data_IF_897670077574
#
_entry.id   IF_897670077574
#
_cell.length_a   1.000
_cell.length_b   1.000
_cell.length_c   1.000
_cell.angle_alpha   90.00
_cell.angle_beta   90.00
_cell.angle_gamma   90.00
#
_symmetry.space_group_name_H-M   'P 1'
#
loop_
_entity.id
_entity.type
_entity.pdbx_description
1 polymer ?
#
# COMPACT_ATOMS: atom_id res chain seq x y z
N UNK A 1 -31.63 50.77 23.05
CA UNK A 1 -30.95 49.51 23.59
C UNK A 1 -31.15 48.11 23.06
N UNK A 2 -30.07 47.69 21.98
CA UNK A 2 -30.18 46.22 21.60
C UNK A 2 -29.72 45.46 22.21
N UNK A 3 -30.18 44.43 22.45
CA UNK A 3 -29.34 43.57 23.13
C UNK A 3 -29.88 41.75 22.67
N UNK A 4 -29.45 41.91 21.09
CA UNK A 4 -29.84 40.35 20.57
C UNK A 4 -28.87 39.16 21.28
N UNK A 5 -29.78 38.46 21.35
CA UNK A 5 -29.17 37.14 22.09
C UNK A 5 -28.18 36.69 21.05
N UNK A 6 -26.31 36.61 20.97
CA UNK A 6 -25.23 36.11 20.36
C UNK A 6 -25.87 34.18 20.53
N UNK A 7 -26.60 33.91 19.18
CA UNK A 7 -26.44 32.67 18.73
C UNK A 7 -25.53 32.49 18.02
N UNK A 8 -24.38 32.30 18.67
CA UNK A 8 -23.31 31.71 17.79
C UNK A 8 -22.00 31.14 18.67
N UNK A 9 -22.58 29.58 18.80
CA UNK A 9 -21.41 28.63 19.06
C UNK A 9 -21.85 27.51 17.87
N UNK A 10 -20.71 27.57 17.10
CA UNK A 10 -20.62 26.02 16.43
C UNK A 10 -20.67 24.65 17.21
N UNK A 11 -21.84 23.61 17.39
CA UNK A 11 -21.49 22.54 18.10
C UNK A 11 -20.01 21.82 18.11
N UNK A 12 -19.20 22.10 19.61
CA UNK A 12 -17.77 21.73 19.68
C UNK A 12 -17.99 20.24 19.79
N UNK A 13 -18.63 19.25 18.93
CA UNK A 13 -18.84 17.99 18.81
C UNK A 13 -16.90 17.22 18.84
N UNK A 14 -15.93 17.80 19.82
CA UNK A 14 -14.73 17.39 19.99
C UNK A 14 -14.64 15.71 20.82
N UNK A 15 -14.31 14.79 19.89
CA UNK A 15 -14.28 13.50 20.94
C UNK A 15 -12.83 13.65 21.25
N UNK A 16 -12.37 13.33 22.63
CA UNK A 16 -11.47 13.07 23.44
C UNK A 16 -10.84 11.79 23.14
N UNK A 17 -9.72 11.33 23.43
CA UNK A 17 -9.13 10.40 23.40
C UNK A 17 -9.90 9.32 24.03
N UNK A 18 -10.00 9.26 25.09
CA UNK A 18 -10.94 7.98 25.56
C UNK A 18 -12.39 7.78 25.39
N UNK A 19 -12.76 8.86 24.60
CA UNK A 19 -13.97 8.68 24.05
C UNK A 19 -14.12 7.92 22.80
N UNK A 20 -12.99 8.44 21.95
CA UNK A 20 -12.43 7.50 20.19
C UNK A 20 -12.36 6.08 21.10
N UNK A 21 -11.65 6.08 22.29
CA UNK A 21 -10.96 4.39 22.65
C UNK A 21 -12.64 3.49 22.85
N UNK A 22 -13.39 4.00 23.55
CA UNK A 22 -14.61 3.77 23.72
C UNK A 22 -15.32 3.35 22.34
N UNK A 23 -15.36 4.14 21.63
CA UNK A 23 -16.10 3.96 19.48
C UNK A 23 -15.64 2.95 19.04
N UNK A 24 -13.58 3.04 19.56
CA UNK A 24 -13.58 1.94 18.83
C UNK A 24 -13.79 0.36 19.10
N UNK A 25 -14.28 0.25 20.64
CA UNK A 25 -14.65 -0.97 21.20
C UNK A 25 -16.12 -0.77 20.56
N UNK A 26 -17.15 -0.29 20.72
CA UNK A 26 -18.28 -0.22 19.99
C UNK A 26 -18.38 -0.65 18.73
N UNK A 27 -17.54 -0.32 17.73
CA UNK A 27 -17.67 -0.12 16.66
C UNK A 27 -17.25 -1.43 15.91
N UNK A 28 -15.90 -2.30 17.20
CA UNK A 28 -15.77 -3.76 16.78
C UNK A 28 -17.10 -4.31 17.33
N UNK A 29 -17.67 -4.56 18.50
CA UNK A 29 -18.83 -4.97 18.95
C UNK A 29 -19.78 -5.44 18.25
N UNK A 30 -20.14 -4.22 17.64
CA UNK A 30 -21.45 -3.87 16.67
C UNK A 30 -21.42 -4.56 14.80
N UNK A 31 -19.89 -4.34 14.66
CA UNK A 31 -19.07 -4.36 13.59
C UNK A 31 -19.86 -3.16 12.73
N UNK A 32 -19.85 -2.14 13.52
CA UNK A 32 -20.63 -0.56 12.85
C UNK A 32 -19.77 -0.15 11.47
N UNK A 33 -20.88 0.49 10.42
CA UNK A 33 -20.34 1.22 9.74
C UNK A 33 -20.23 2.64 9.79
N UNK A 34 -19.43 3.45 10.06
CA UNK A 34 -19.16 4.93 10.94
C UNK A 34 -18.86 5.91 9.90
N UNK A 35 -18.53 5.64 8.48
CA UNK A 35 -17.91 6.21 7.60
C UNK A 35 -18.98 7.41 7.06
N UNK A 36 -19.49 8.56 7.71
CA UNK A 36 -19.79 9.55 7.28
C UNK A 36 -19.78 10.56 6.88
N UNK A 37 -19.82 11.92 5.64
CA UNK A 37 -19.82 13.34 6.47
C UNK A 37 -19.91 13.72 7.81
N UNK A 38 -21.03 13.38 8.47
CA UNK A 38 -21.25 13.89 9.86
C UNK A 38 -20.78 13.32 10.82
N UNK A 39 -19.82 12.16 10.61
CA UNK A 39 -19.24 11.76 11.74
C UNK A 39 -17.89 12.31 12.15
N UNK A 40 -17.36 12.53 13.58
CA UNK A 40 -16.64 13.00 13.62
C UNK A 40 -15.01 12.70 12.74
N UNK A 41 -14.45 12.81 12.76
CA UNK A 41 -12.93 12.69 11.79
C UNK A 41 -12.21 11.78 13.06
N UNK A 42 -11.91 11.64 13.92
CA UNK A 42 -11.13 10.55 14.81
C UNK A 42 -11.98 9.80 14.76
N UNK A 43 -13.14 9.65 15.05
CA UNK A 43 -14.00 8.39 15.28
C UNK A 43 -14.21 7.42 13.39
N UNK A 44 -14.11 7.93 12.69
CA UNK A 44 -13.71 7.56 11.23
C UNK A 44 -12.25 6.92 10.65
N UNK A 45 -11.45 7.79 11.24
CA UNK A 45 -9.89 7.34 11.28
C UNK A 45 -9.81 5.96 12.30
N UNK A 46 -10.20 5.47 13.29
CA UNK A 46 -10.69 4.48 14.51
C UNK A 46 -10.86 3.25 13.40
N UNK A 47 -12.63 3.73 13.12
CA UNK A 47 -12.90 2.80 12.02
C UNK A 47 -11.81 1.76 11.07
N UNK A 48 -11.40 3.01 10.18
CA UNK A 48 -10.14 2.52 8.88
C UNK A 48 -9.15 1.87 9.52
N UNK A 49 -8.55 2.02 10.94
CA UNK A 49 -7.78 1.29 11.87
C UNK A 49 -8.14 0.05 11.75
N UNK A 50 -9.90 -0.16 12.53
CA UNK A 50 -10.59 -1.52 12.90
C UNK A 50 -10.47 -2.32 11.13
N UNK A 51 -10.50 -1.49 10.43
CA UNK A 51 -10.57 -2.63 9.43
C UNK A 51 -9.45 -2.44 8.26
N UNK A 52 -8.07 -2.38 9.21
CA UNK A 52 -7.15 -2.86 8.53
C UNK A 52 -6.65 -1.62 7.58
N UNK A 53 -7.05 -0.59 7.35
CA UNK A 53 -6.41 0.65 6.80
C UNK A 53 -5.43 1.07 7.35
N UNK A 54 -3.93 0.99 7.15
CA UNK A 54 -2.90 2.14 8.15
C UNK A 54 -3.64 3.70 7.93
N UNK A 55 -3.79 4.39 9.03
CA UNK A 55 -3.78 5.87 8.62
C UNK A 55 -2.39 6.50 8.93
N UNK A 56 -2.75 7.87 8.70
CA UNK A 56 -2.08 9.04 9.48
C UNK A 56 -2.92 10.21 9.09
N UNK A 57 -2.47 11.54 10.16
CA UNK A 57 -3.15 12.86 9.71
C UNK A 57 -2.43 13.13 8.51
N UNK A 58 -2.72 14.10 8.12
CA UNK A 58 -2.82 15.11 7.08
C UNK A 58 -3.27 16.43 7.61
N UNK A 59 -2.39 17.21 6.31
CA UNK A 59 -2.57 19.01 6.41
C UNK A 59 -2.79 18.60 4.90
N UNK A 60 -4.29 18.89 4.82
CA UNK A 60 -4.83 18.93 3.37
C UNK A 60 -4.61 17.60 2.94
N UNK A 61 -3.92 17.34 1.76
CA UNK A 61 -2.97 16.33 1.12
C UNK A 61 -1.88 15.76 1.72
N UNK A 62 -1.05 16.11 2.73
CA UNK A 62 -0.09 16.55 2.82
C UNK A 62 0.11 15.90 4.36
N UNK A 63 1.08 14.81 4.24
CA UNK A 63 1.47 14.66 5.92
C UNK A 63 2.03 15.90 6.98
N UNK A 64 0.93 15.34 7.97
CA UNK A 64 0.90 16.51 8.82
C UNK A 64 1.90 16.41 10.26
N UNK A 65 2.60 14.85 10.43
CA UNK A 65 3.33 14.34 11.61
C UNK A 65 4.80 15.59 11.27
N UNK A 66 5.11 16.05 12.14
CA UNK A 66 5.84 17.58 12.28
C UNK A 66 7.20 16.56 12.93
N UNK A 67 8.30 16.40 11.87
CA UNK A 67 9.87 15.14 11.57
C UNK A 67 8.88 14.14 11.64
N UNK A 68 8.03 13.76 11.31
CA UNK A 68 7.83 12.26 11.27
C UNK A 68 8.08 11.65 9.50
N UNK A 69 8.12 10.42 9.01
CA UNK A 69 8.46 9.76 7.76
C UNK A 69 7.64 9.83 6.45
N UNK A 70 6.29 10.77 7.16
CA UNK A 70 5.14 10.79 5.69
C UNK A 70 4.56 9.27 5.99
N UNK A 71 4.09 8.99 5.17
CA UNK A 71 3.24 8.06 4.88
C UNK A 71 3.81 6.04 5.49
N UNK A 72 5.05 6.75 6.09
CA UNK A 72 6.11 5.19 6.72
C UNK A 72 5.43 5.43 8.38
N UNK A 73 4.36 6.24 8.32
CA UNK A 73 4.10 6.94 10.19
C UNK A 73 2.70 6.50 9.77
N UNK A 74 2.02 5.76 8.93
CA UNK A 74 0.74 4.89 8.62
C UNK A 74 0.24 3.95 9.60
N UNK A 75 -0.35 4.08 10.62
CA UNK A 75 -0.57 2.70 11.66
C UNK A 75 -2.37 2.04 11.35
N UNK A 76 -2.55 1.15 11.96
CA UNK A 76 -3.84 0.70 11.96
C UNK A 76 -4.02 0.61 14.26
N UNK A 77 -3.14 0.80 14.69
CA UNK A 77 -2.82 0.80 16.29
C UNK A 77 -4.01 1.81 16.41
N UNK A 78 -5.10 1.29 17.43
CA UNK A 78 -6.42 2.00 17.43
C UNK A 78 -5.89 3.40 18.81
N UNK A 79 -4.65 2.55 19.59
CA UNK A 79 -4.39 3.69 20.77
C UNK A 79 -3.53 4.51 19.98
N UNK A 80 -2.66 4.58 18.93
CA UNK A 80 -2.21 5.86 18.29
C UNK A 80 -3.06 6.74 17.59
N UNK A 81 -4.08 5.70 17.08
CA UNK A 81 -4.92 6.94 16.25
C UNK A 81 -5.70 7.74 17.12
N UNK A 82 -5.54 6.91 18.05
CA UNK A 82 -6.79 7.69 19.11
C UNK A 82 -6.19 8.56 19.79
N UNK A 83 -5.02 9.08 20.06
CA UNK A 83 -3.99 9.39 20.53
C UNK A 83 -3.92 11.38 19.49
N UNK A 84 -3.75 10.53 18.26
CA UNK A 84 -3.47 11.52 17.53
C UNK A 84 -4.94 12.58 17.36
N UNK A 85 -5.94 11.76 17.21
CA UNK A 85 -7.34 12.38 16.79
C UNK A 85 -8.04 12.63 18.10
N UNK A 86 -7.50 12.49 19.09
CA UNK A 86 -8.04 13.18 20.29
C UNK A 86 -7.16 14.15 20.59
N UNK A 87 -6.55 14.47 20.45
CA UNK A 87 -5.15 15.12 20.50
C UNK A 87 -4.81 16.80 20.09
N UNK A 88 -3.52 16.48 19.27
CA UNK A 88 -3.07 17.67 18.31
C UNK A 88 -3.33 17.59 16.95
N UNK A 89 -4.19 16.13 16.17
CA UNK A 89 -4.51 16.56 15.33
C UNK A 89 -5.75 15.82 14.68
N UNK A 90 -6.72 16.46 16.06
CA UNK A 90 -8.16 16.36 16.12
C UNK A 90 -9.04 16.61 14.51
N UNK A 91 -8.47 17.59 14.08
CA UNK A 91 -8.88 18.18 12.92
C UNK A 91 -8.25 17.79 11.62
N UNK A 92 -7.10 16.91 11.85
CA UNK A 92 -6.32 16.59 10.16
C UNK A 92 -7.38 15.62 9.66
N UNK A 93 -6.66 16.30 8.28
CA UNK A 93 -7.24 14.95 7.22
C UNK A 93 -6.79 13.62 7.64
N UNK A 94 -7.40 12.47 7.23
CA UNK A 94 -6.92 11.07 7.37
C UNK A 94 -6.54 10.52 5.88
N UNK A 95 -5.05 10.68 5.90
CA UNK A 95 -4.43 9.96 4.78
C UNK A 95 -4.42 8.14 5.27
N UNK A 96 -4.66 7.64 4.19
CA UNK A 96 -4.57 6.08 3.71
C UNK A 96 -3.56 5.59 2.96
N UNK A 97 -2.61 4.64 3.77
CA UNK A 97 -1.59 4.30 2.98
C UNK A 97 -2.53 3.17 2.60
N UNK A 98 -2.02 3.04 0.87
CA UNK A 98 -3.09 2.02 0.48
C UNK A 98 -2.68 0.10 0.78
N UNK A 99 -3.64 -0.43 1.38
CA UNK A 99 -3.16 -1.73 1.56
C UNK A 99 -2.36 -2.59 1.02
N UNK A 100 -1.22 -3.77 1.16
CA UNK A 100 -0.68 -4.41 0.21
C UNK A 100 -1.49 -5.08 -0.89
N UNK A 101 -2.54 -5.67 -0.84
CA UNK A 101 -3.91 -6.80 -1.18
C UNK A 101 -4.67 -5.48 -1.84
N UNK A 102 -4.46 -4.55 -2.45
CA UNK A 102 -5.39 -3.66 -2.93
C UNK A 102 -4.15 -2.58 -4.03
N UNK A 103 -4.91 -1.90 -5.06
CA UNK A 103 -4.56 -0.82 -5.74
C UNK A 103 -5.60 0.17 -6.15
N UNK A 104 -5.17 1.38 -6.14
CA UNK A 104 -5.76 2.55 -6.14
C UNK A 104 -5.98 3.16 -7.37
N UNK A 105 -6.78 3.28 -8.54
CA UNK A 105 -7.05 4.19 -9.53
C UNK A 105 -7.57 5.65 -9.22
N UNK A 106 -6.71 6.73 -9.23
CA UNK A 106 -7.05 7.77 -8.47
C UNK A 106 -7.12 8.68 -10.14
N UNK A 107 -7.76 9.28 -10.30
CA UNK A 107 -8.13 10.10 -11.29
C UNK A 107 -8.81 11.53 -10.70
N UNK A 108 -8.11 12.25 -11.51
CA UNK A 108 -7.70 13.90 -11.37
C UNK A 108 -8.26 14.67 -12.65
N UNK A 109 -9.33 15.00 -12.56
CA UNK A 109 -10.29 15.71 -13.23
C UNK A 109 -9.11 17.00 -14.19
N UNK A 110 -8.66 17.55 -13.14
CA UNK A 110 -8.16 18.99 -13.38
C UNK A 110 -6.53 18.60 -14.62
N UNK A 111 -6.19 17.70 -14.22
CA UNK A 111 -5.30 16.72 -15.05
C UNK A 111 -6.05 16.07 -16.76
N UNK A 112 -7.41 16.11 -16.54
CA UNK A 112 -7.71 15.07 -17.86
C UNK A 112 -7.97 14.08 -17.40
N UNK A 113 -8.03 13.55 -16.29
CA UNK A 113 -8.32 12.17 -16.15
C UNK A 113 -10.01 11.95 -16.33
N UNK A 114 -10.88 12.39 -16.15
CA UNK A 114 -12.17 11.77 -16.80
C UNK A 114 -11.85 11.10 -18.54
N UNK A 115 -11.53 12.35 -18.90
CA UNK A 115 -11.49 12.31 -20.53
C UNK A 115 -10.46 10.60 -21.14
N UNK A 116 -9.12 10.55 -20.29
CA UNK A 116 -8.28 9.54 -20.61
C UNK A 116 -9.33 8.34 -19.87
N UNK A 117 -9.99 8.37 -18.86
CA UNK A 117 -11.02 7.14 -18.30
C UNK A 117 -12.12 6.91 -18.87
N UNK A 118 -12.77 7.89 -19.85
CA UNK A 118 -13.61 7.81 -20.26
C UNK A 118 -13.29 6.80 -21.74
N UNK A 119 -11.77 7.08 -22.62
CA UNK A 119 -11.55 6.30 -23.67
C UNK A 119 -10.93 4.94 -23.38
N UNK A 120 -10.50 4.90 -22.39
CA UNK A 120 -10.16 3.42 -21.88
C UNK A 120 -11.18 2.74 -21.50
N UNK A 121 -12.74 2.87 -21.02
CA UNK A 121 -13.81 2.31 -20.90
C UNK A 121 -14.19 2.03 -22.35
N UNK A 122 -14.34 3.04 -23.33
CA UNK A 122 -14.71 2.78 -24.66
C UNK A 122 -14.07 2.00 -25.46
N UNK A 123 -12.68 1.58 -24.91
CA UNK A 123 -11.27 0.79 -25.74
C UNK A 123 -11.72 -0.17 -25.10
N UNK A 124 -12.20 -0.75 -24.04
CA UNK A 124 -12.01 -1.97 -23.34
C UNK A 124 -13.85 -2.18 -22.62
N UNK A 125 -13.81 -1.73 -21.44
CA UNK A 125 -15.33 -2.46 -21.13
C UNK A 125 -15.07 -1.22 -20.11
N UNK A 126 -16.46 -0.40 -19.24
CA UNK A 126 -16.19 0.24 -17.85
C UNK A 126 -16.05 -0.33 -16.85
N UNK A 127 -15.81 0.46 -16.04
CA UNK A 127 -14.99 -0.05 -14.71
C UNK A 127 -15.96 -0.61 -13.69
N UNK A 128 -15.90 -2.04 -13.34
CA UNK A 128 -16.96 -2.27 -12.40
C UNK A 128 -17.32 -1.71 -11.31
N UNK A 129 -18.45 -1.39 -10.53
CA UNK A 129 -18.56 -0.60 -9.21
C UNK A 129 -17.53 -1.81 -8.52
N UNK A 130 -17.27 -0.90 -7.64
CA UNK A 130 -16.21 -0.89 -6.62
C UNK A 130 -15.97 0.05 -5.52
N UNK A 131 -15.53 -0.10 -4.36
CA UNK A 131 -15.44 0.77 -2.93
C UNK A 131 -14.80 1.89 -3.87
N UNK A 132 -15.17 3.06 -3.93
CA UNK A 132 -14.86 4.70 -4.19
C UNK A 132 -15.00 5.45 -3.29
N UNK A 133 -13.69 6.53 -3.16
CA UNK A 133 -14.29 7.76 -2.35
C UNK A 133 -13.95 8.82 -3.47
N UNK A 134 -15.27 9.57 -3.39
CA UNK A 134 -15.43 10.92 -4.51
C UNK A 134 -14.74 12.42 -3.63
N UNK A 135 -13.86 13.04 -4.49
CA UNK A 135 -12.90 13.78 -4.14
C UNK A 135 -14.39 14.84 -3.67
N UNK A 136 -14.49 15.28 -2.14
CA UNK A 136 -14.87 16.85 -2.44
C UNK A 136 -14.90 18.26 -3.45
N UNK A 137 -13.96 18.09 -3.97
CA UNK A 137 -13.82 19.49 -4.87
C UNK A 137 -15.10 19.05 -6.54
N UNK A 138 -15.87 18.08 -6.44
CA UNK A 138 -16.98 17.94 -7.32
C UNK A 138 -17.13 17.49 -8.35
N UNK A 139 -15.89 17.59 -8.84
CA UNK A 139 -15.61 17.37 -10.37
C UNK A 139 -15.48 16.16 -11.03
N UNK A 140 -15.69 15.05 -10.73
CA UNK A 140 -15.56 14.08 -10.75
C UNK A 140 -14.22 12.97 -10.14
N UNK A 141 -13.25 13.39 -9.17
CA UNK A 141 -12.48 13.28 -9.19
C UNK A 141 -12.48 12.04 -8.08
N UNK A 142 -12.07 11.03 -8.12
CA UNK A 142 -12.52 9.91 -7.55
C UNK A 142 -11.14 8.78 -7.36
N UNK A 143 -11.22 8.08 -6.58
CA UNK A 143 -10.32 7.03 -5.87
C UNK A 143 -11.11 5.48 -6.01
N UNK A 144 -10.89 5.14 -6.97
CA UNK A 144 -11.69 3.60 -7.41
C UNK A 144 -10.51 2.75 -6.85
N UNK A 145 -10.75 1.82 -5.53
CA UNK A 145 -10.20 1.00 -4.85
C UNK A 145 -10.77 -0.74 -5.42
N UNK A 146 -9.39 -1.15 -5.62
CA UNK A 146 -9.47 -2.44 -6.58
C UNK A 146 -8.54 -3.97 -5.45
N UNK A 147 -8.86 -4.91 -5.68
CA UNK A 147 -8.19 -5.88 -4.93
C UNK A 147 -6.36 -5.82 -6.24
N UNK A 148 -5.18 -5.95 -5.23
CA UNK A 148 -4.65 -5.79 -5.82
C UNK A 148 -4.29 -7.19 -7.07
N UNK A 149 -3.94 -7.00 -7.96
CA UNK A 149 -3.82 -8.33 -8.85
C UNK A 149 -2.29 -8.59 -8.66
N UNK A 150 -2.44 -10.18 -8.86
CA UNK A 150 -1.06 -11.01 -8.66
C UNK A 150 0.14 -10.64 -9.58
N UNK A 151 1.32 -10.94 -8.92
CA UNK A 151 2.60 -9.79 -9.42
C UNK A 151 3.19 -8.64 -9.31
N UNK A 152 4.26 -8.24 -10.61
CA UNK A 152 4.65 -7.06 -10.55
C UNK A 152 3.58 -6.03 -10.77
N UNK A 153 3.37 -5.06 -10.42
CA UNK A 153 2.88 -3.94 -10.94
C UNK A 153 3.65 -2.90 -11.39
N UNK A 154 3.80 -2.65 -12.73
CA UNK A 154 4.33 -1.77 -13.36
C UNK A 154 3.88 -0.44 -14.15
N UNK A 155 2.95 -0.40 -14.02
CA UNK A 155 1.86 0.67 -14.56
C UNK A 155 1.83 1.27 -13.39
N UNK A 156 2.42 2.73 -13.44
CA UNK A 156 2.21 3.69 -12.43
C UNK A 156 1.22 4.72 -12.81
N UNK A 157 0.92 5.20 -13.95
CA UNK A 157 -0.17 5.63 -14.87
C UNK A 157 -1.28 5.19 -15.91
N UNK A 158 -2.22 5.44 -16.23
CA UNK A 158 -3.18 4.54 -17.13
C UNK A 158 -3.26 6.11 -18.04
N UNK A 159 -2.70 6.45 -18.24
CA UNK A 159 -3.11 7.63 -19.32
C UNK A 159 -2.85 8.93 -18.37
N UNK A 160 -3.19 10.21 -18.98
CA UNK A 160 -3.16 11.72 -18.45
C UNK A 160 -4.23 11.90 -17.75
N UNK A 161 -3.56 12.27 -16.66
CA UNK A 161 -4.53 12.45 -14.68
C UNK A 161 -5.28 11.01 -14.28
N UNK A 162 -4.44 9.94 -14.80
CA UNK A 162 -4.93 8.54 -14.28
C UNK A 162 -3.65 8.05 -13.45
N UNK A 163 -3.41 8.57 -12.22
CA UNK A 163 -2.30 8.06 -11.37
C UNK A 163 -2.80 6.53 -10.74
N UNK A 164 -1.65 5.47 -10.28
CA UNK A 164 -2.10 4.16 -9.69
C UNK A 164 -1.40 4.17 -8.67
N UNK A 165 -2.29 4.14 -7.41
CA UNK A 165 -1.38 3.98 -5.92
C UNK A 165 -1.71 2.65 -5.28
N UNK A 166 -0.64 2.32 -4.45
CA UNK A 166 -0.11 1.07 -4.42
C UNK A 166 0.21 1.59 -2.69
N UNK A 167 0.45 0.07 -2.13
CA UNK A 167 1.18 0.24 -0.52
C UNK A 167 2.78 1.03 -0.59
N UNK A 168 3.07 1.71 -1.50
CA UNK A 168 4.43 2.71 -1.90
C UNK A 168 3.64 3.75 -1.63
N UNK A 169 1.94 4.28 -1.75
CA UNK A 169 1.74 5.41 -1.76
C UNK A 169 0.83 5.21 -0.48
N UNK A 170 -0.29 6.73 -1.02
CA UNK A 170 -1.44 6.74 -0.09
C UNK A 170 -2.54 8.09 -0.67
N UNK A 171 -3.31 7.63 -0.23
CA UNK A 171 -4.79 8.60 -0.46
C UNK A 171 -5.33 9.31 0.85
N UNK A 172 -5.97 10.55 0.06
CA UNK A 172 -7.49 10.96 1.03
C UNK A 172 -8.07 9.76 1.35
N UNK A 173 -8.42 9.89 2.52
CA UNK A 173 -9.78 9.41 2.72
C UNK A 173 -10.81 9.27 3.62
N UNK A 174 -12.06 9.78 2.69
CA UNK A 174 -13.18 9.62 3.25
C UNK A 174 -13.31 9.97 4.79
N UNK A 175 -13.59 10.97 5.93
CA UNK A 175 -14.56 12.38 5.65
C UNK A 175 -13.61 13.33 4.88
N UNK A 176 -12.35 13.65 4.85
CA UNK A 176 -11.12 14.30 5.14
C UNK A 176 -11.90 15.18 4.22
N UNK A 177 -12.04 16.93 4.60
CA UNK A 177 -11.85 18.20 3.49
C UNK A 177 -11.33 18.35 2.81
N UNK A 178 -11.58 18.62 1.49
CA UNK A 178 -10.68 18.61 -0.05
C UNK A 178 -10.28 20.51 0.64
N UNK A 179 -8.87 20.41 0.07
CA UNK A 179 -8.15 21.66 0.95
C UNK A 179 -8.88 23.14 0.08
N UNK A 180 -9.06 23.07 -0.99
CA UNK A 180 -9.52 24.28 -2.06
C UNK A 180 -11.25 24.70 -1.93
N UNK A 181 -12.11 23.70 -1.86
CA UNK A 181 -13.58 23.49 -1.94
C UNK A 181 -13.52 23.25 -0.36
N UNK A 182 -13.25 22.83 0.87
CA UNK A 182 -13.75 22.68 2.33
C UNK A 182 -14.88 21.63 2.31
N UNK A 183 -15.15 21.38 1.25
CA UNK A 183 -16.10 20.08 1.18
C UNK A 183 -15.58 18.64 1.63
N UNK A 184 -16.23 17.80 1.96
CA UNK A 184 -15.81 16.34 2.60
C UNK A 184 -15.59 15.53 1.11
N UNK A 185 -15.10 14.95 1.09
CA UNK A 185 -14.48 13.38 0.78
C UNK A 185 -15.77 12.24 0.14
N UNK A 186 -16.58 11.60 -0.03
CA UNK A 186 -17.35 10.83 0.21
C UNK A 186 -16.77 9.57 0.13
N UNK A 187 -17.39 8.68 1.07
CA UNK A 187 -17.27 7.10 0.22
C UNK A 187 -18.77 6.54 -0.61
N UNK A 188 -18.32 6.28 -1.51
CA UNK A 188 -19.34 5.04 -1.60
C UNK A 188 -18.91 3.64 -1.75
N UNK A 189 -20.06 2.96 -0.58
CA UNK A 189 -19.88 1.59 0.10
C UNK A 189 -20.07 0.86 -0.77
N UNK A 190 -19.10 -0.40 -1.63
CA UNK A 190 -19.21 -1.42 -2.07
C UNK A 190 -17.98 -2.51 -2.02
N UNK A 191 -18.13 -3.99 -2.39
CA UNK A 191 -16.88 -4.60 -2.17
C UNK A 191 -15.70 -4.22 -3.06
N UNK A 192 -15.00 -4.40 -2.48
CA UNK A 192 -13.81 -4.26 -3.60
C UNK A 192 -13.34 -5.42 -4.45
N UNK A 193 -13.79 -4.69 -5.61
CA UNK A 193 -13.81 -6.05 -6.56
C UNK A 193 -12.77 -6.00 -7.06
N UNK A 194 -12.47 -7.54 -7.95
CA UNK A 194 -11.15 -7.73 -8.96
C UNK A 194 -10.94 -6.71 -9.83
N UNK A 195 -9.89 -5.95 -10.15
CA UNK A 195 -9.67 -5.48 -11.41
C UNK A 195 -10.04 -6.03 -12.67
N UNK A 196 -10.82 -5.71 -13.69
CA UNK A 196 -11.31 -6.09 -14.86
C UNK A 196 -9.84 -6.35 -15.57
N UNK A 197 -9.99 -7.62 -16.44
CA UNK A 197 -8.74 -8.56 -17.51
C UNK A 197 -8.18 -6.99 -17.75
N UNK A 198 -8.60 -6.25 -18.93
CA UNK A 198 -8.01 -5.03 -19.13
C UNK A 198 -6.89 -4.26 -18.51
N UNK A 199 -7.16 -4.30 -17.03
CA UNK A 199 -7.23 -2.93 -16.09
C UNK A 199 -5.45 -3.73 -15.41
N UNK A 200 -5.97 -4.93 -14.71
CA UNK A 200 -5.24 -6.22 -14.86
C UNK A 200 -3.68 -6.01 -15.64
N UNK A 201 -4.06 -6.34 -17.24
CA UNK A 201 -3.49 -6.31 -18.02
C UNK A 201 -2.15 -4.94 -18.05
N UNK A 202 -2.93 -3.74 -18.43
CA UNK A 202 -2.19 -2.61 -17.83
C UNK A 202 -1.25 -1.86 -16.70
N UNK A 203 -1.86 -3.14 -15.89
CA UNK A 203 -0.87 -2.65 -14.46
C UNK A 203 0.03 -3.43 -14.96
N UNK A 204 0.31 -4.73 -14.96
CA UNK A 204 1.58 -5.42 -15.64
C UNK A 204 1.82 -5.54 -16.74
N UNK A 205 1.87 -4.44 -17.67
CA UNK A 205 2.56 -4.63 -18.64
C UNK A 205 3.87 -4.39 -18.76
N UNK A 206 4.74 -5.73 -19.25
CA UNK A 206 5.68 -5.83 -19.57
C UNK A 206 6.59 -4.72 -20.38
N UNK A 207 7.42 -3.58 -20.51
CA UNK A 207 7.92 -2.73 -21.06
C UNK A 207 7.65 -2.74 -22.69
N UNK A 208 6.44 -2.13 -22.86
CA UNK A 208 6.10 -2.15 -24.59
C UNK A 208 7.55 -1.03 -24.90
N UNK A 209 9.02 -1.74 -25.33
CA UNK A 209 9.22 -0.96 -25.76
C UNK A 209 9.20 -0.24 -27.33
N UNK A 210 8.72 1.10 -27.33
CA UNK A 210 8.67 1.84 -28.27
C UNK A 210 9.63 2.08 -29.59
N UNK A 211 9.60 1.54 -31.04
CA UNK A 211 10.48 1.61 -31.74
C UNK A 211 11.21 2.91 -31.82
N UNK A 212 12.19 3.15 -31.58
CA UNK A 212 12.96 4.35 -31.35
C UNK A 212 13.37 5.80 -32.45
N UNK A 213 13.45 6.87 -32.31
CA UNK A 213 14.06 7.84 -33.32
C UNK A 213 15.35 8.31 -32.52
N UNK A 214 16.59 8.12 -32.38
CA UNK A 214 17.70 8.76 -32.44
C UNK A 214 18.45 8.88 -30.68
N UNK A 215 18.83 8.19 -30.69
CA UNK A 215 20.26 7.97 -30.60
C UNK A 215 21.30 9.33 -29.40
N UNK A 216 22.43 8.55 -28.89
CA UNK A 216 23.37 8.98 -28.16
C UNK A 216 23.90 8.02 -26.66
N UNK A 217 24.82 7.87 -26.89
CA UNK A 217 25.32 6.28 -26.23
C UNK A 217 25.60 6.17 -25.13
N UNK A 218 26.01 4.24 -24.48
CA UNK A 218 26.51 3.72 -23.47
C UNK A 218 27.19 4.43 -22.56
N UNK A 219 26.56 4.44 -21.31
CA UNK A 219 27.52 4.64 -20.33
C UNK A 219 26.17 5.19 -19.02
N UNK A 220 25.93 4.37 -18.15
CA UNK A 220 25.87 4.04 -16.20
C UNK A 220 24.74 3.03 -16.11
N UNK A 221 24.82 1.65 -15.79
CA UNK A 221 23.76 0.95 -15.04
C UNK A 221 23.28 1.62 -13.64
N UNK A 222 22.80 2.77 -14.17
CA UNK A 222 21.81 2.92 -12.77
C UNK A 222 21.06 2.11 -12.00
N UNK A 223 21.48 1.67 -10.65
CA UNK A 223 20.31 0.68 -10.17
C UNK A 223 19.50 1.90 -9.40
N UNK A 224 18.12 1.78 -9.50
CA UNK A 224 17.12 2.40 -9.29
C UNK A 224 16.29 1.68 -8.36
N UNK A 225 16.72 1.93 -6.90
CA UNK A 225 16.18 1.89 -5.77
C UNK A 225 16.89 2.23 -5.02
N UNK A 226 16.50 2.85 -3.18
CA UNK A 226 16.99 3.48 -2.39
C UNK A 226 18.26 3.10 -1.67
N UNK A 227 18.93 2.11 -1.92
CA UNK A 227 19.72 0.90 -1.28
C UNK A 227 19.60 -0.18 -2.32
N UNK A 228 20.77 -0.77 -2.45
CA UNK A 228 21.31 -2.12 -3.39
C UNK A 228 20.65 -3.19 -2.92
N UNK A 229 20.27 -3.02 -1.86
CA UNK A 229 19.45 -4.47 -1.43
C UNK A 229 18.02 -4.91 -1.69
N UNK A 230 17.29 -3.49 -2.23
CA UNK A 230 15.75 -3.63 -2.56
C UNK A 230 16.30 -3.48 -4.03
N UNK A 231 17.14 -3.05 -4.78
CA UNK A 231 17.63 -3.41 -6.40
C UNK A 231 17.75 -4.55 -6.26
N UNK A 232 18.54 -5.48 -5.50
CA UNK A 232 18.69 -7.27 -6.08
C UNK A 232 17.57 -7.87 -5.60
N UNK A 233 16.74 -7.26 -4.73
CA UNK A 233 15.22 -8.54 -4.35
C UNK A 233 14.66 -7.81 -5.40
N UNK A 234 14.28 -6.82 -6.24
CA UNK A 234 13.48 -6.08 -6.85
C UNK A 234 14.19 -6.81 -7.88
N UNK A 235 14.94 -7.64 -8.77
CA UNK A 235 15.70 -8.03 -10.14
C UNK A 235 16.38 -8.95 -9.38
N UNK A 236 16.15 -9.91 -8.91
CA UNK A 236 16.73 -11.46 -8.59
C UNK A 236 15.07 -12.51 -7.92
N UNK A 237 15.48 -13.53 -8.54
CA UNK A 237 14.24 -14.37 -8.82
C UNK A 237 14.73 -15.08 -6.92
N UNK A 238 13.73 -16.30 -6.84
CA UNK A 238 13.98 -16.85 -5.81
C UNK A 238 14.54 -18.05 -5.93
N UNK A 239 14.66 -18.24 -7.68
CA UNK A 239 15.73 -19.57 -8.21
C UNK A 239 16.62 -18.97 -8.04
N UNK A 240 17.01 -17.77 -8.79
CA UNK A 240 18.94 -17.12 -8.74
C UNK A 240 19.05 -16.87 -7.23
N UNK A 241 18.10 -17.25 -6.17
CA UNK A 241 18.84 -16.87 -4.68
C UNK A 241 18.94 -18.43 -4.50
N UNK A 242 18.32 -19.40 -4.69
CA UNK A 242 18.01 -20.59 -3.51
C UNK A 242 19.12 -21.59 -4.66
N UNK A 243 18.66 -22.01 -5.68
CA UNK A 243 19.17 -23.32 -6.57
C UNK A 243 20.44 -23.10 -6.56
N UNK A 244 21.46 -22.33 -6.73
CA UNK A 244 22.85 -21.93 -6.85
C UNK A 244 23.57 -23.08 -5.63
N UNK A 245 22.48 -22.60 -4.24
CA UNK A 245 22.71 -23.27 -2.89
C UNK A 245 22.18 -25.11 -2.80
N UNK A 246 21.34 -25.77 -3.95
CA UNK A 246 21.09 -27.21 -4.10
C UNK A 246 19.24 -27.21 -3.89
N UNK A 247 18.70 -25.52 -3.48
CA UNK A 247 17.01 -26.05 -3.10
C UNK A 247 16.41 -26.19 -4.34
N UNK A 248 15.24 -26.77 -4.20
CA UNK A 248 14.80 -27.01 -5.45
C UNK A 248 13.45 -26.75 -5.42
N UNK A 249 12.95 -26.01 -6.28
CA UNK A 249 11.59 -25.33 -6.32
C UNK A 249 10.31 -27.01 -6.32
N UNK A 250 9.32 -26.70 -5.71
CA UNK A 250 8.36 -27.75 -6.11
C UNK A 250 7.60 -27.50 -6.81
N UNK A 251 6.79 -26.14 -7.24
CA UNK A 251 6.19 -25.07 -7.81
C UNK A 251 6.42 -24.68 -8.94
N UNK A 252 5.56 -24.38 -9.92
CA UNK A 252 5.53 -23.72 -11.60
C UNK A 252 6.01 -22.85 -11.51
N UNK A 253 6.10 -21.78 -10.33
CA UNK A 253 6.24 -20.55 -10.00
C UNK A 253 7.74 -19.91 -8.73
N UNK A 254 8.64 -20.22 -8.92
CA UNK A 254 9.46 -20.26 -7.72
C UNK A 254 8.87 -18.79 -6.86
N UNK A 255 8.78 -17.89 -7.30
CA UNK A 255 8.73 -16.67 -6.88
C UNK A 255 7.28 -16.35 -6.01
N UNK A 256 6.02 -17.47 -6.88
CA UNK A 256 4.54 -16.98 -6.24
C UNK A 256 4.11 -17.25 -4.66
N UNK A 257 3.42 -16.69 -4.48
CA UNK A 257 2.92 -16.61 -3.04
C UNK A 257 2.52 -18.29 -2.70
N UNK A 258 2.75 -18.91 -1.82
CA UNK A 258 2.87 -20.25 -1.57
C UNK A 258 3.92 -21.46 -2.05
N UNK A 259 4.40 -20.83 -2.89
CA UNK A 259 5.71 -21.49 -3.84
C UNK A 259 6.43 -22.60 -2.74
N UNK A 260 6.50 -23.66 -2.72
CA UNK A 260 7.33 -24.56 -2.09
C UNK A 260 8.91 -24.67 -2.11
N UNK A 261 9.51 -24.74 -1.31
CA UNK A 261 10.82 -25.12 -1.74
C UNK A 261 11.37 -26.34 -0.65
N UNK A 262 12.58 -26.78 -1.05
CA UNK A 262 13.12 -28.13 -0.65
C UNK A 262 14.58 -27.89 -0.26
N UNK A 263 15.06 -28.02 0.99
CA UNK A 263 16.29 -27.75 0.97
C UNK A 263 16.99 -29.18 0.29
N UNK A 264 18.67 -29.49 0.12
CA UNK A 264 18.88 -30.69 -0.16
C UNK A 264 19.26 -31.80 0.71
N UNK A 265 19.01 -30.99 2.25
CA UNK A 265 18.86 -32.26 3.01
C UNK A 265 17.68 -32.42 4.36
N UNK A 266 16.59 -32.04 3.19
CA UNK A 266 15.48 -31.98 4.26
C UNK A 266 14.42 -33.72 3.99
N UNK A 267 14.45 -33.58 4.98
CA UNK A 267 13.55 -34.96 5.01
C UNK A 267 12.04 -34.71 5.41
N UNK A 268 11.32 -33.53 5.90
CA UNK A 268 9.92 -33.35 4.83
C UNK A 268 9.76 -32.86 3.85
N UNK A 269 8.60 -33.06 2.99
CA UNK A 269 8.24 -32.74 1.96
C UNK A 269 8.48 -31.86 0.93
N UNK A 270 8.84 -30.34 2.01
CA UNK A 270 9.37 -29.18 1.68
C UNK A 270 9.70 -28.61 3.16
N UNK A 271 10.66 -27.48 3.01
CA UNK A 271 11.55 -26.55 3.98
C UNK A 271 11.31 -25.53 4.62
N UNK A 272 10.57 -24.79 3.41
CA UNK A 272 9.86 -23.77 3.23
C UNK A 272 8.90 -23.12 1.81
N UNK A 273 8.25 -21.81 2.48
CA UNK A 273 7.69 -21.72 1.50
C UNK A 273 7.48 -19.60 1.18
N UNK A 274 7.56 -19.37 0.19
CA UNK A 274 7.66 -18.60 -0.34
C UNK A 274 5.84 -17.87 0.09
N UNK A 275 6.26 -16.87 1.54
CA UNK A 275 4.83 -16.12 1.37
C UNK A 275 5.04 -14.34 1.48
N UNK A 276 4.03 -13.29 1.17
CA UNK A 276 4.44 -12.10 1.02
C UNK A 276 5.58 -11.55 0.30
N UNK A 277 6.31 -12.44 -0.66
CA UNK A 277 7.43 -12.36 -1.09
C UNK A 277 8.62 -12.58 -0.53
N UNK A 278 8.98 -13.37 0.72
CA UNK A 278 9.48 -13.40 1.78
C UNK A 278 10.06 -14.89 1.61
N UNK A 279 10.91 -15.38 2.22
CA UNK A 279 11.06 -17.02 2.47
C UNK A 279 10.72 -17.17 3.99
N UNK A 280 9.67 -17.96 4.00
CA UNK A 280 9.72 -18.46 5.22
C UNK A 280 9.84 -20.02 5.60
N UNK A 281 11.38 -20.41 6.32
CA UNK A 281 11.95 -21.58 6.85
C UNK A 281 11.19 -22.30 7.66
N UNK A 282 10.83 -23.52 7.62
CA UNK A 282 9.94 -24.70 8.97
C UNK A 282 11.00 -25.54 8.85
N UNK A 283 12.18 -25.90 8.55
CA UNK A 283 13.03 -26.69 8.73
C UNK A 283 14.21 -26.43 9.70
N UNK A 284 14.78 -26.61 10.66
CA UNK A 284 15.88 -26.35 11.17
C UNK A 284 17.31 -27.13 11.11
N UNK A 285 17.23 -28.05 9.61
CA UNK A 285 18.16 -28.38 8.98
C UNK A 285 18.38 -27.31 8.40
N UNK A 286 18.43 -25.78 7.91
CA UNK A 286 19.23 -25.11 7.01
C UNK A 286 19.75 -23.93 7.60
N UNK A 287 20.62 -23.33 6.89
CA UNK A 287 21.16 -22.09 7.15
C UNK A 287 20.09 -20.90 7.62
N UNK A 288 18.61 -21.06 7.75
CA UNK A 288 17.50 -19.75 8.03
C UNK A 288 17.11 -20.19 9.54
N UNK A 289 16.77 -19.16 10.18
CA UNK A 289 15.69 -19.14 11.58
C UNK A 289 14.14 -20.43 11.03
N UNK A 290 13.74 -20.59 11.54
CA UNK A 290 12.38 -21.38 11.97
C UNK A 290 11.65 -20.53 11.57
N UNK A 291 10.31 -20.45 11.08
CA UNK A 291 9.32 -19.47 11.39
C UNK A 291 8.23 -20.82 12.56
N UNK A 292 8.17 -19.95 13.51
CA UNK A 292 6.85 -20.60 14.32
C UNK A 292 5.83 -19.45 14.58
N UNK A 293 5.04 -20.19 15.24
CA UNK A 293 3.52 -20.04 15.50
C UNK A 293 3.69 -18.45 16.19
N UNK A 294 3.14 -17.16 15.79
CA UNK A 294 3.46 -16.45 17.52
C UNK A 294 5.09 -15.45 16.76
N UNK A 295 6.01 -16.19 15.87
CA UNK A 295 7.47 -15.60 15.74
C UNK A 295 7.78 -15.44 14.78
N UNK A 296 7.37 -14.85 13.45
CA UNK A 296 7.51 -15.79 12.04
C UNK A 296 8.70 -14.41 11.30
N UNK A 297 9.38 -15.52 11.18
CA UNK A 297 10.87 -15.17 10.51
C UNK A 297 10.80 -15.07 8.96
N UNK A 298 10.80 -14.10 8.22
CA UNK A 298 10.53 -14.07 6.68
C UNK A 298 11.79 -13.27 5.98
N UNK A 299 12.31 -13.93 5.16
CA UNK A 299 14.08 -13.67 4.43
C UNK A 299 13.73 -12.71 3.04
N UNK A 300 13.88 -11.61 3.07
CA UNK A 300 13.91 -10.95 1.89
C UNK A 300 14.92 -11.93 0.93
N UNK A 301 15.06 -11.39 -0.32
CA UNK A 301 16.06 -12.31 -1.41
C UNK A 301 17.10 -11.87 -0.75
N UNK A 302 17.76 -10.40 -0.41
CA UNK A 302 18.88 -9.86 -0.41
C UNK A 302 19.21 -10.73 0.73
N UNK A 303 18.44 -10.84 1.68
CA UNK A 303 18.65 -11.39 3.13
C UNK A 303 19.13 -12.95 2.85
N UNK A 304 18.47 -13.59 2.21
CA UNK A 304 18.78 -14.81 1.59
C UNK A 304 19.79 -15.18 1.09
N UNK A 305 20.32 -14.15 0.52
CA UNK A 305 21.49 -14.24 -0.64
C UNK A 305 22.56 -13.87 0.07
N UNK A 306 22.68 -13.01 1.54
CA UNK A 306 23.62 -13.08 2.35
C UNK A 306 23.80 -14.32 3.27
N UNK A 307 22.44 -14.97 3.99
CA UNK A 307 22.76 -15.73 4.36
C UNK A 307 23.14 -17.20 3.96
N UNK A 308 22.97 -17.02 2.86
CA UNK A 308 23.61 -18.97 2.01
C UNK A 308 25.11 -18.35 1.27
N UNK A 309 25.19 -16.90 0.97
CA UNK A 309 26.61 -16.57 0.41
C UNK A 309 27.63 -15.89 1.36
N UNK A 310 26.83 -15.44 2.49
CA UNK A 310 28.22 -14.19 3.39
C UNK A 310 27.62 -15.02 5.00
N UNK A 311 27.31 -16.03 4.90
CA UNK A 311 26.71 -16.25 6.59
C UNK A 311 26.03 -15.18 7.37
N UNK A 312 25.22 -14.96 6.51
CA UNK A 312 23.97 -13.21 7.09
C UNK A 312 24.98 -11.84 6.94
N UNK A 313 26.20 -12.05 6.81
CA UNK A 313 26.95 -10.39 6.38
C UNK A 313 26.41 -10.05 5.54
N UNK A 314 25.34 -8.55 5.86
CA UNK A 314 24.38 -8.29 4.87
C UNK A 314 25.40 -6.92 3.85
N UNK A 315 26.61 -6.45 5.00
CA UNK A 315 27.73 -5.57 4.35
C UNK A 315 28.76 -6.05 3.41
N UNK A 316 28.58 -7.75 3.63
CA UNK A 316 29.58 -8.16 2.89
C UNK A 316 28.78 -8.86 1.52
N UNK A 317 27.58 -9.03 1.71
CA UNK A 317 26.50 -9.05 0.37
C UNK A 317 26.18 -7.62 -0.60
N UNK A 318 26.24 -6.65 0.20
CA UNK A 318 26.12 -5.64 -0.64
C UNK A 318 27.04 -4.97 -1.04
N UNK A 319 28.76 -5.50 -0.50
CA UNK A 319 29.70 -4.85 -1.21
C UNK A 319 29.96 -5.65 -2.57
N UNK A 320 29.81 -7.04 -2.49
CA UNK A 320 29.87 -8.24 -3.03
C UNK A 320 29.50 -7.53 -4.94
N UNK A 321 27.87 -7.12 -3.99
CA UNK A 321 27.00 -6.89 -5.71
C UNK A 321 27.57 -5.49 -6.05
N UNK A 322 27.89 -4.57 -5.47
CA UNK A 322 29.04 -3.62 -5.98
C UNK A 322 29.81 -3.67 -6.84
N UNK A 323 30.37 -4.44 -6.54
CA UNK A 323 31.94 -4.75 -7.31
C UNK A 323 31.68 -5.33 -8.59
N UNK A 324 29.91 -5.69 -9.07
CA UNK A 324 29.64 -6.30 -9.96
C UNK A 324 29.45 -5.41 -11.48
N UNK A 325 29.41 -4.47 -10.98
CA UNK A 325 29.40 -3.43 -11.73
C UNK A 325 30.02 -2.56 -12.81
#
# INVERSE_FOLDING_TARGET
MNMSPNTDRPNDNTTSRDVLVAEAEAIKALNANVIEPTTDIGTSAIEYGICGWPVFPLRGKRPAIRGGRGLLDATTDIAQIAEWWGGQYRRANIGGRVPEGMVVIDIDPYHGGLDSLAALEKKYEPLPTTLTDLSGRGDGGAHYFFRRPPGQLTGRRLGVGIDVKTSGGYVVLAPSAHPDTGRRYRRIEAPVAAPPRWLSALLQVARQDSPGVHGRPAGSRQYFGDSIADGYSANTTWAEVLQPHGWECLDVDPDADGARWRHPTATAPYSATIKFGKLFCFSPNTPFDVTESGNAHGYTKFRAYAVLGHGGDLSAAAHRLGKAV
#
